data_IF_275515470792
#
_entry.id   IF_275515470792
#
_cell.length_a   1.000
_cell.length_b   1.000
_cell.length_c   1.000
_cell.angle_alpha   90.00
_cell.angle_beta   90.00
_cell.angle_gamma   90.00
#
_symmetry.space_group_name_H-M   'P 1'
#
loop_
_entity.id
_entity.type
_entity.pdbx_description
1 polymer ?
#
# COMPACT_ATOMS: atom_id res chain seq x y z
N UNK A 1 11.38 30.74 -2.36
CA UNK A 1 11.72 30.15 -1.43
C UNK A 1 10.23 29.08 -1.42
N UNK A 2 9.17 29.45 -1.38
CA UNK A 2 8.11 29.09 -1.73
C UNK A 2 7.97 28.54 -3.09
N UNK A 3 8.51 28.35 -4.10
CA UNK A 3 8.20 27.96 -5.04
C UNK A 3 9.00 26.49 -5.30
N UNK A 4 10.48 26.61 -4.01
CA UNK A 4 10.96 25.42 -3.77
C UNK A 4 10.25 24.59 -3.08
N UNK A 5 9.50 24.92 -1.79
CA UNK A 5 8.93 23.91 -1.33
C UNK A 5 8.00 23.39 -2.05
N UNK A 6 7.27 23.41 -3.06
CA UNK A 6 6.44 22.39 -4.02
C UNK A 6 7.11 21.56 -4.60
N UNK A 7 8.47 21.99 -4.85
CA UNK A 7 9.79 20.99 -5.80
C UNK A 7 9.82 19.94 -4.99
N UNK A 8 10.34 20.33 -3.28
CA UNK A 8 10.37 19.12 -2.22
C UNK A 8 9.80 18.97 -1.44
N UNK A 9 8.33 18.77 -1.63
CA UNK A 9 7.29 17.74 -1.14
C UNK A 9 7.53 16.68 -1.85
N UNK A 10 7.49 16.04 -3.16
CA UNK A 10 7.46 14.52 -3.14
C UNK A 10 8.72 13.91 -2.30
N UNK A 11 9.93 14.51 -2.60
CA UNK A 11 10.64 13.90 -2.46
C UNK A 11 10.59 13.64 -0.27
N UNK A 12 10.03 14.82 0.20
CA UNK A 12 10.19 14.99 1.59
C UNK A 12 9.09 13.75 1.64
N UNK A 13 7.89 13.91 0.87
CA UNK A 13 7.19 12.79 1.37
C UNK A 13 8.11 11.28 1.68
N UNK A 14 8.71 10.88 0.68
CA UNK A 14 9.20 9.80 0.33
C UNK A 14 10.29 9.41 1.50
N UNK A 15 11.19 10.74 1.43
CA UNK A 15 11.96 10.67 3.17
C UNK A 15 10.98 10.17 4.40
N UNK A 16 10.05 10.41 4.37
CA UNK A 16 8.87 10.10 5.04
C UNK A 16 8.35 8.81 5.18
N UNK A 17 7.92 8.29 4.42
CA UNK A 17 8.02 6.90 4.51
C UNK A 17 9.65 6.12 4.15
N UNK A 18 10.37 6.45 4.03
CA UNK A 18 11.14 5.34 4.19
C UNK A 18 12.07 5.60 5.98
N UNK A 19 11.86 6.74 6.53
CA UNK A 19 11.71 7.05 8.17
C UNK A 19 10.98 5.82 8.79
N UNK A 20 9.31 5.93 8.28
CA UNK A 20 8.56 5.06 8.55
C UNK A 20 9.49 3.96 8.68
N UNK A 21 9.67 2.91 7.39
CA UNK A 21 9.85 2.11 7.46
C UNK A 21 10.68 1.55 8.61
N UNK A 22 12.16 2.37 8.24
CA UNK A 22 13.00 2.13 9.35
C UNK A 22 12.66 2.06 10.66
N UNK A 23 11.77 3.20 10.90
CA UNK A 23 11.31 2.93 12.44
C UNK A 23 10.18 1.88 12.97
N UNK A 24 10.06 1.59 12.00
CA UNK A 24 9.06 0.10 11.68
C UNK A 24 9.67 -0.99 12.06
N UNK A 25 10.54 -1.22 11.51
CA UNK A 25 11.95 -2.04 11.49
C UNK A 25 12.52 -2.31 12.81
N UNK A 26 12.87 -0.74 13.26
CA UNK A 26 13.76 -0.78 14.61
C UNK A 26 12.78 -0.94 16.11
N UNK A 27 11.19 -1.52 15.17
CA UNK A 27 10.23 -1.75 16.51
C UNK A 27 10.11 -0.06 17.74
N UNK A 28 9.91 0.90 16.85
CA UNK A 28 9.40 1.67 17.04
C UNK A 28 8.30 2.31 16.90
N UNK A 29 7.26 1.67 16.95
CA UNK A 29 5.37 2.21 15.80
C UNK A 29 5.19 3.53 16.01
N UNK A 30 5.57 4.43 17.30
CA UNK A 30 4.69 5.67 17.65
C UNK A 30 6.10 6.34 16.39
N UNK A 31 7.16 6.50 16.43
CA UNK A 31 7.69 7.19 15.23
C UNK A 31 7.51 6.86 14.22
N UNK A 32 7.23 5.59 13.36
CA UNK A 32 6.92 5.16 12.19
C UNK A 32 5.69 5.55 12.11
N UNK A 33 4.35 5.84 12.81
CA UNK A 33 3.41 6.34 12.54
C UNK A 33 3.25 7.75 12.17
N UNK A 34 4.28 8.07 13.14
CA UNK A 34 4.34 10.01 12.61
C UNK A 34 4.93 9.88 11.51
N UNK A 35 5.72 9.16 10.78
CA UNK A 35 5.85 9.40 9.90
C UNK A 35 5.32 9.23 8.43
N UNK A 36 5.12 8.02 8.53
CA UNK A 36 3.84 7.81 7.63
C UNK A 36 2.56 8.61 7.35
N UNK A 37 2.24 9.47 8.82
CA UNK A 37 1.41 10.07 8.71
C UNK A 37 1.62 11.34 8.22
N UNK A 38 2.82 11.67 8.07
CA UNK A 38 3.30 13.03 7.40
C UNK A 38 3.45 12.77 6.13
N UNK A 39 3.67 11.86 5.77
CA UNK A 39 3.94 11.57 4.14
C UNK A 39 2.47 11.20 3.51
N UNK A 40 1.42 10.34 4.28
CA UNK A 40 0.56 10.49 3.56
C UNK A 40 -0.57 11.88 3.42
N UNK A 41 -0.37 12.99 4.38
CA UNK A 41 -0.51 13.75 4.16
C UNK A 41 0.08 15.24 3.21
N UNK A 42 0.91 14.66 3.08
CA UNK A 42 2.11 15.67 1.93
C UNK A 42 1.30 14.70 0.25
N UNK A 43 1.23 13.67 0.22
CA UNK A 43 0.62 13.22 -0.97
C UNK A 43 -0.61 13.33 -1.38
N UNK A 44 -1.64 13.42 -0.39
CA UNK A 44 -2.62 13.99 -0.17
C UNK A 44 -2.94 15.11 -1.24
N UNK A 45 -2.68 16.23 -0.60
CA UNK A 45 -1.93 17.33 -1.05
C UNK A 45 -1.45 17.31 -2.27
N UNK A 46 -1.03 16.59 -2.43
CA UNK A 46 0.09 15.97 -4.13
C UNK A 46 -0.89 15.67 -5.08
N UNK A 47 -1.73 14.82 -4.67
CA UNK A 47 -2.79 14.16 -5.42
C UNK A 47 -3.97 14.66 -6.09
N UNK A 48 -4.18 15.69 -5.19
CA UNK A 48 -5.18 17.07 -5.76
C UNK A 48 -4.90 17.69 -6.55
N UNK A 49 -3.61 17.90 -7.06
CA UNK A 49 -2.60 18.75 -8.12
C UNK A 49 -2.39 17.73 -9.43
N UNK A 50 -1.55 16.60 -9.24
CA UNK A 50 -1.81 15.52 -9.93
C UNK A 50 -1.71 14.17 -9.62
N UNK A 51 -3.08 13.70 -9.71
CA UNK A 51 -3.61 12.80 -9.32
C UNK A 51 -2.32 11.40 -10.37
N UNK A 52 -2.21 11.76 -11.48
CA UNK A 52 -1.39 10.50 -12.51
C UNK A 52 -0.02 10.24 -11.64
N UNK A 53 0.97 11.38 -10.69
CA UNK A 53 1.74 11.11 -10.73
C UNK A 53 1.91 10.45 -9.23
N UNK A 54 1.02 11.07 -8.72
CA UNK A 54 1.23 10.54 -6.86
C UNK A 54 0.22 10.19 -6.68
N UNK A 55 -0.60 9.37 -7.00
CA UNK A 55 -1.65 8.24 -6.50
C UNK A 55 -0.70 7.18 -6.23
N UNK A 56 -0.08 6.00 -7.15
CA UNK A 56 0.52 5.08 -6.57
C UNK A 56 1.51 5.44 -5.54
N UNK A 57 1.91 6.57 -5.41
CA UNK A 57 3.06 6.22 -4.19
C UNK A 57 2.06 6.90 -2.80
N UNK A 58 0.99 7.52 -2.98
CA UNK A 58 -0.11 7.44 -2.14
C UNK A 58 -0.73 6.11 -1.23
N UNK A 59 -1.02 5.76 -2.07
CA UNK A 59 -1.74 3.77 -2.55
C UNK A 59 -0.43 3.55 -1.32
N UNK A 60 1.13 3.30 -1.62
CA UNK A 60 2.13 3.02 -1.06
C UNK A 60 2.39 3.20 0.51
N UNK A 61 1.50 4.18 0.61
CA UNK A 61 1.23 4.47 2.21
C UNK A 61 0.88 4.61 2.82
N UNK A 62 -0.70 4.48 2.32
CA UNK A 62 -1.68 3.83 2.62
C UNK A 62 -1.15 2.45 3.25
N UNK A 63 -0.97 1.48 2.56
CA UNK A 63 -0.62 0.01 2.75
C UNK A 63 0.71 -0.13 3.74
N UNK A 64 1.33 0.75 3.87
CA UNK A 64 2.41 0.69 4.90
C UNK A 64 2.33 1.36 6.60
N UNK A 65 0.86 2.15 6.61
CA UNK A 65 0.24 2.54 7.46
C UNK A 65 -0.77 1.25 8.17
N UNK A 66 -1.46 0.52 6.84
CA UNK A 66 -1.96 -0.13 7.09
C UNK A 66 -1.44 -1.79 7.77
N UNK A 67 0.23 -1.97 7.29
CA UNK A 67 0.58 -2.60 7.91
C UNK A 67 1.12 -2.48 9.07
N UNK A 68 1.47 -1.34 9.71
CA UNK A 68 1.93 -0.74 10.87
C UNK A 68 1.04 -0.90 12.09
N UNK A 69 -0.18 -0.79 11.54
CA UNK A 69 -1.80 -0.96 12.33
C UNK A 69 -2.14 -2.34 12.82
N UNK A 70 -1.91 -3.08 11.85
CA UNK A 70 -1.90 -4.80 11.97
C UNK A 70 -1.27 -4.88 13.04
N UNK A 71 -0.22 -5.09 12.65
CA UNK A 71 0.91 -5.22 13.24
C UNK A 71 1.11 -4.81 15.09
N UNK A 72 0.51 -3.83 15.21
CA UNK A 72 0.51 -3.07 16.45
C UNK A 72 -0.87 -3.38 16.94
N UNK A 73 -1.98 -4.25 16.63
CA UNK A 73 -3.33 -4.47 17.05
C UNK A 73 -3.99 -3.71 17.10
N UNK A 74 -4.34 -2.46 15.86
CA UNK A 74 -5.12 -2.03 15.99
C UNK A 74 -6.08 -1.97 14.72
N UNK A 75 -6.36 -3.00 14.45
CA UNK A 75 -7.44 -3.66 13.16
C UNK A 75 -8.25 -2.69 12.73
N UNK A 76 -9.02 -1.48 13.03
CA UNK A 76 -10.00 -0.63 12.86
C UNK A 76 -9.24 -0.22 11.74
N UNK A 77 -8.24 0.77 12.67
CA UNK A 77 -7.21 1.39 11.06
C UNK A 77 -6.56 0.83 10.14
N UNK A 78 -6.32 -0.21 10.33
CA UNK A 78 -5.35 -0.95 9.44
C UNK A 78 -6.46 -1.30 8.72
N UNK A 79 -7.38 -1.65 8.45
CA UNK A 79 -8.46 -1.33 7.73
C UNK A 79 -8.65 -0.26 6.50
N UNK A 80 -9.12 0.42 7.43
CA UNK A 80 -9.19 1.72 6.73
C UNK A 80 -7.99 2.06 5.75
N UNK A 81 -6.99 1.84 6.13
CA UNK A 81 -5.89 2.21 5.15
C UNK A 81 -5.60 1.27 4.11
N UNK A 82 -5.64 -0.01 4.59
CA UNK A 82 -6.05 -1.01 3.36
C UNK A 82 -6.78 -0.96 2.35
N UNK A 83 -8.21 -0.49 2.88
CA UNK A 83 -9.33 -0.77 1.65
C UNK A 83 -9.05 0.64 0.60
N UNK A 84 -8.26 2.08 1.60
CA UNK A 84 -7.85 3.19 0.77
C UNK A 84 -6.81 2.78 -0.02
N UNK A 85 -5.75 2.11 0.34
CA UNK A 85 -4.98 1.56 -0.84
C UNK A 85 -5.35 0.81 -1.90
N UNK A 86 -6.30 -0.44 -1.69
CA UNK A 86 -6.93 -1.19 -2.78
C UNK A 86 -8.31 -0.51 -3.62
N UNK A 87 -8.38 0.45 -3.39
CA UNK A 87 -9.32 1.50 -4.22
C UNK A 87 -8.48 2.12 -5.60
N UNK A 88 -7.24 2.95 -4.64
CA UNK A 88 -6.40 3.34 -6.00
C UNK A 88 -5.44 1.97 -6.88
N UNK A 89 -5.24 1.45 -6.19
CA UNK A 89 -4.76 0.24 -7.13
C UNK A 89 -5.45 0.00 -8.05
N UNK A 90 -6.97 -0.29 -7.63
CA UNK A 90 -7.92 -1.20 -8.63
C UNK A 90 -8.19 0.16 -9.36
N UNK A 91 -8.03 1.37 -9.60
CA UNK A 91 -8.16 2.00 -10.60
C UNK A 91 -7.15 1.85 -11.54
N UNK A 92 -5.66 2.45 -10.93
CA UNK A 92 -4.17 1.93 -11.06
C UNK A 92 -4.29 0.80 -12.38
N UNK A 93 -4.22 -0.30 -11.79
CA UNK A 93 -4.41 -1.72 -11.95
C UNK A 93 -5.30 -1.57 -13.41
N UNK A 94 -6.25 -1.40 -13.38
CA UNK A 94 -7.45 -1.21 -14.78
C UNK A 94 -6.71 -0.50 -16.17
N UNK A 95 -5.88 0.62 -15.63
CA UNK A 95 -5.35 1.39 -16.66
C UNK A 95 -3.65 0.60 -17.30
N UNK A 96 -3.61 0.10 -16.23
CA UNK A 96 -2.00 -0.28 -16.45
C UNK A 96 -1.66 -1.53 -15.32
N UNK A 97 -2.51 -3.47 -16.16
CA UNK A 97 -2.20 -3.66 -15.04
C UNK A 97 -0.80 -4.32 -14.88
N UNK A 98 0.03 -4.31 -16.16
CA UNK A 98 1.12 -4.63 -15.99
C UNK A 98 2.30 -4.12 -14.60
N UNK A 99 1.54 -2.60 -14.55
CA UNK A 99 2.44 -1.58 -13.19
C UNK A 99 1.79 -2.35 -12.03
N UNK A 100 0.64 -2.65 -12.05
CA UNK A 100 0.21 -2.00 -10.56
C UNK A 100 -1.00 -4.10 -10.37
N UNK A 101 -0.73 -4.68 -10.72
CA UNK A 101 -1.40 -5.52 -10.87
C UNK A 101 -1.29 -6.67 -9.11
N UNK A 102 0.62 -6.84 -9.45
CA UNK A 102 1.30 -7.16 -8.43
C UNK A 102 1.04 -6.64 -6.78
N UNK A 103 1.19 -5.21 -7.09
CA UNK A 103 0.50 -4.27 -5.77
C UNK A 103 -0.92 -4.58 -5.20
N UNK A 104 -1.53 -4.78 -6.43
CA UNK A 104 -2.87 -4.76 -5.76
C UNK A 104 -3.06 -6.27 -5.19
N UNK A 105 -2.30 -7.24 -5.81
CA UNK A 105 -3.03 -8.14 -5.25
C UNK A 105 -2.15 -8.89 -3.61
N UNK A 106 -1.17 -7.70 -3.81
CA UNK A 106 -0.37 -7.88 -2.58
C UNK A 106 -1.19 -7.27 -0.93
N UNK A 107 -2.39 -6.09 -1.33
CA UNK A 107 -3.07 -5.35 -0.55
C UNK A 107 -3.71 -6.45 -0.56
N UNK A 108 -4.56 -7.06 -1.45
CA UNK A 108 -5.29 -7.70 -1.20
C UNK A 108 -5.58 -8.99 -0.56
N UNK A 109 -4.21 -9.30 -0.34
CA UNK A 109 -3.64 -10.37 0.62
C UNK A 109 -3.52 -9.96 2.36
N UNK A 110 -2.90 -8.59 2.00
CA UNK A 110 -2.72 -7.96 3.54
C UNK A 110 -4.22 -7.84 4.34
N UNK A 111 -5.25 -7.22 3.26
CA UNK A 111 -6.98 -7.52 3.74
C UNK A 111 -7.25 -8.85 3.94
N UNK A 112 -6.81 -9.67 3.39
CA UNK A 112 -7.63 -11.47 3.78
C UNK A 112 -6.70 -11.61 5.10
N UNK A 113 -5.67 -11.54 5.31
CA UNK A 113 -4.95 -11.74 6.03
C UNK A 113 -5.52 -11.04 7.56
N UNK A 114 -5.69 -9.97 7.39
CA UNK A 114 -6.30 -9.19 8.51
C UNK A 114 -7.82 -9.55 8.95
N UNK A 115 -8.87 -9.53 7.84
CA UNK A 115 -10.56 -9.55 8.07
C UNK A 115 -10.69 -10.83 7.82
N UNK A 116 -9.90 -12.07 7.34
CA UNK A 116 -10.49 -13.32 6.73
C UNK A 116 -11.50 -13.47 6.10
N UNK A 117 -11.65 -12.54 5.31
CA UNK A 117 -12.39 -12.21 4.18
C UNK A 117 -12.16 -12.93 2.84
N UNK A 118 -12.56 -14.27 2.48
CA UNK A 118 -11.82 -14.64 1.35
C UNK A 118 -12.45 -14.20 0.00
N UNK A 119 -13.39 -13.20 -0.16
CA UNK A 119 -13.46 -12.44 -1.35
C UNK A 119 -12.51 -12.02 -2.04
N UNK A 120 -11.37 -11.28 -0.60
CA UNK A 120 -10.12 -10.32 -1.06
C UNK A 120 -8.93 -11.52 -1.98
N UNK A 121 -8.96 -12.78 -1.09
CA UNK A 121 -7.65 -14.01 -1.29
C UNK A 121 -8.82 -14.36 -2.79
N UNK A 122 -9.81 -14.55 -3.04
CA UNK A 122 -10.40 -15.17 -4.33
C UNK A 122 -9.45 -13.84 -5.38
N UNK A 123 -9.97 -12.43 -5.15
CA UNK A 123 -9.18 -11.49 -6.26
C UNK A 123 -7.79 -11.54 -6.36
N UNK A 124 -7.06 -11.99 -5.26
CA UNK A 124 -5.51 -12.17 -5.56
C UNK A 124 -4.87 -13.26 -5.97
N UNK A 125 -5.95 -14.41 -6.13
CA UNK A 125 -5.40 -15.50 -6.58
C UNK A 125 -5.93 -15.43 -8.71
N UNK A 126 -7.18 -14.59 -8.62
CA UNK A 126 -7.25 -14.49 -9.87
C UNK A 126 -6.44 -13.68 -10.54
N UNK A 127 -5.53 -12.22 -9.81
CA UNK A 127 -4.16 -11.74 -10.65
C UNK A 127 -3.10 -12.74 -10.25
N UNK A 128 -2.89 -13.79 -9.50
CA UNK A 128 -2.12 -14.41 -9.14
C UNK A 128 -1.68 -15.31 -10.46
N UNK A 129 -2.98 -16.10 -10.86
CA UNK A 129 -2.96 -17.14 -11.78
C UNK A 129 -2.77 -16.62 -13.27
N UNK A 130 -2.54 -15.61 -13.72
CA UNK A 130 -2.28 -14.75 -15.04
C UNK A 130 -0.56 -14.54 -14.90
N UNK A 131 0.10 -14.32 -13.33
CA UNK A 131 1.27 -13.97 -13.15
C UNK A 131 2.10 -15.00 -12.79
N UNK A 132 1.82 -16.45 -12.76
CA UNK A 132 2.78 -17.48 -12.24
C UNK A 132 4.57 -16.98 -12.58
N UNK A 133 4.99 -16.52 -13.37
CA UNK A 133 6.49 -16.11 -13.30
C UNK A 133 6.57 -15.42 -12.10
N UNK A 134 6.03 -14.76 -11.47
CA UNK A 134 6.05 -14.00 -10.17
C UNK A 134 6.60 -14.74 -9.05
N UNK A 135 7.05 -15.36 -8.55
CA UNK A 135 7.47 -16.14 -7.20
C UNK A 135 6.23 -16.09 -6.35
N UNK A 136 6.13 -14.93 -5.89
CA UNK A 136 4.74 -14.19 -4.79
C UNK A 136 3.28 -15.06 -5.34
N UNK A 137 3.52 -14.69 -6.50
CA UNK A 137 2.19 -15.51 -7.47
C UNK A 137 1.96 -17.07 -7.48
N UNK A 138 2.40 -17.69 -7.72
CA UNK A 138 3.29 -18.34 -8.24
C UNK A 138 2.65 -19.23 -6.57
N UNK A 139 3.37 -19.14 -5.13
CA UNK A 139 3.05 -19.14 -4.14
C UNK A 139 1.34 -18.99 -3.87
N UNK A 140 1.21 -17.96 -4.01
CA UNK A 140 -0.64 -17.44 -4.10
C UNK A 140 -1.28 -19.05 -4.63
N UNK A 141 -1.30 -18.88 -5.72
CA UNK A 141 -1.77 -20.17 -6.36
C UNK A 141 -1.63 -21.53 -5.78
N UNK A 142 -0.46 -21.83 -5.18
CA UNK A 142 -0.07 -22.99 -4.60
C UNK A 142 -0.98 -23.68 -3.15
N UNK A 143 -0.98 -22.28 -2.64
CA UNK A 143 -1.39 -21.97 -1.20
C UNK A 143 -3.16 -22.27 -1.29
N UNK A 144 -3.82 -21.18 -2.67
CA UNK A 144 -5.42 -21.63 -2.45
C UNK A 144 -5.75 -22.54 -3.15
N UNK A 145 -4.56 -23.23 -4.04
CA UNK A 145 -5.06 -24.62 -4.41
C UNK A 145 -5.36 -25.67 -4.03
N UNK A 146 -4.09 -25.56 -2.64
CA UNK A 146 -4.11 -27.14 -1.98
C UNK A 146 -4.70 -26.31 -0.90
N UNK A 147 -5.81 -25.70 -0.61
CA UNK A 147 -7.31 -25.47 0.21
C UNK A 147 -8.54 -26.01 0.25
#
# INVERSE_FOLDING_TARGET
MEKNAAAYEPDLADSYNSAGVFYSDQGQPDKAEKYYLDAIEIYERLVERNPDAYEPDLAKSYNNAGNLYSNHGQPDKAEKYYLAAIEIYERLAKRNPDAYELALAASYISYYLLKEDKTYLDKAYEIAKRRQDNPRCKTIVEIVESM
#
